data_IF_267604474187
#
_entry.id   IF_267604474187
#
_cell.length_a   1.000
_cell.length_b   1.000
_cell.length_c   1.000
_cell.angle_alpha   90.00
_cell.angle_beta   90.00
_cell.angle_gamma   90.00
#
_symmetry.space_group_name_H-M   'P 1'
#
loop_
_entity.id
_entity.type
_entity.pdbx_description
1 polymer ?
#
# COMPACT_ATOMS: atom_id res chain seq x y z
N UNK A 1 47.40 15.25 -73.03
CA UNK A 1 47.27 13.93 -73.01
C UNK A 1 48.09 13.76 -71.68
N UNK A 2 48.24 13.13 -70.34
CA UNK A 2 46.94 12.01 -70.25
C UNK A 2 46.70 11.79 -68.53
N UNK A 3 45.44 11.59 -68.11
CA UNK A 3 44.82 11.11 -66.82
C UNK A 3 46.10 9.46 -66.37
N UNK A 4 46.07 9.59 -64.95
CA UNK A 4 45.29 8.65 -64.55
C UNK A 4 44.98 9.06 -62.66
N UNK A 5 43.85 9.33 -62.22
CA UNK A 5 44.10 9.22 -60.27
C UNK A 5 44.64 7.40 -60.49
N UNK A 6 44.50 6.84 -59.33
CA UNK A 6 43.68 7.64 -57.70
C UNK A 6 44.26 7.04 -56.32
N UNK A 7 43.90 7.53 -55.01
CA UNK A 7 44.25 7.03 -54.16
C UNK A 7 45.12 6.31 -53.05
N UNK A 8 45.69 6.76 -52.12
CA UNK A 8 45.65 5.84 -50.66
C UNK A 8 45.82 6.77 -49.68
N UNK A 9 44.71 6.95 -48.36
CA UNK A 9 45.04 6.82 -46.89
C UNK A 9 46.26 6.95 -46.37
N UNK A 10 46.12 7.53 -44.90
CA UNK A 10 45.67 6.90 -43.38
C UNK A 10 46.15 7.74 -42.24
N UNK A 11 45.43 8.01 -41.71
CA UNK A 11 45.72 8.31 -40.11
C UNK A 11 45.12 9.42 -39.66
N UNK A 12 44.92 9.55 -38.53
CA UNK A 12 44.28 9.25 -37.31
C UNK A 12 43.94 10.51 -36.44
N UNK A 13 42.66 10.31 -35.94
CA UNK A 13 42.60 9.88 -34.31
C UNK A 13 41.24 10.27 -33.68
N UNK A 14 40.52 9.41 -33.24
CA UNK A 14 39.40 9.06 -31.54
C UNK A 14 39.15 10.16 -30.97
N UNK A 15 38.15 10.44 -31.34
CA UNK A 15 36.96 10.89 -30.04
C UNK A 15 35.70 10.43 -30.12
N UNK A 16 35.19 9.53 -29.76
CA UNK A 16 33.92 9.30 -29.56
C UNK A 16 33.49 9.27 -28.39
N UNK A 17 32.41 10.42 -28.08
CA UNK A 17 32.48 10.33 -26.35
C UNK A 17 31.17 9.87 -26.53
N UNK A 18 30.90 8.90 -25.55
CA UNK A 18 30.24 8.06 -25.18
C UNK A 18 30.11 8.52 -23.68
N UNK A 19 28.59 9.38 -23.81
CA UNK A 19 27.89 9.61 -22.67
C UNK A 19 26.90 8.79 -22.15
N UNK A 20 27.73 7.67 -21.82
CA UNK A 20 26.79 6.56 -21.40
C UNK A 20 25.83 7.04 -19.81
N UNK A 21 25.98 8.25 -19.48
CA UNK A 21 25.11 8.78 -18.01
C UNK A 21 24.33 7.50 -17.55
N UNK A 22 24.66 6.71 -16.64
CA UNK A 22 23.79 5.60 -16.17
C UNK A 22 22.43 6.17 -15.68
N UNK A 23 21.41 6.07 -16.39
CA UNK A 23 19.77 5.85 -16.02
C UNK A 23 19.97 4.87 -15.21
N UNK A 24 20.53 4.71 -13.61
CA UNK A 24 19.62 4.25 -13.01
C UNK A 24 18.16 4.16 -12.71
N UNK A 25 17.27 3.38 -13.42
CA UNK A 25 15.52 3.32 -12.84
C UNK A 25 15.40 3.63 -11.84
N UNK A 26 15.02 4.72 -11.30
CA UNK A 26 14.37 5.06 -9.82
C UNK A 26 12.91 4.01 -9.92
N UNK A 27 13.45 2.80 -9.44
CA UNK A 27 12.22 1.64 -8.52
C UNK A 27 11.24 2.59 -8.19
N UNK A 28 10.36 3.06 -9.03
CA UNK A 28 8.89 3.57 -8.27
C UNK A 28 7.80 2.19 -8.08
N UNK A 29 7.71 1.98 -6.65
CA UNK A 29 6.98 1.50 -6.00
C UNK A 29 5.62 1.88 -6.68
N UNK A 30 4.76 1.36 -8.07
CA UNK A 30 3.49 1.90 -8.48
C UNK A 30 2.62 1.27 -7.18
N UNK A 31 2.14 2.23 -7.15
CA UNK A 31 0.62 1.54 -6.42
C UNK A 31 -0.56 1.13 -7.62
N UNK A 32 -1.18 0.01 -7.09
CA UNK A 32 -1.80 -0.47 -8.33
C UNK A 32 -3.24 0.40 -8.66
N UNK A 33 -4.00 0.79 -9.00
CA UNK A 33 -5.57 1.81 -9.26
C UNK A 33 -6.51 0.19 -9.43
N UNK A 34 -7.29 0.63 -8.35
CA UNK A 34 -8.29 -0.79 -7.60
C UNK A 34 -9.07 -0.74 -8.88
N UNK A 35 -9.37 -2.39 -9.23
CA UNK A 35 -10.73 -2.72 -9.95
C UNK A 35 -12.00 -2.73 -9.21
N UNK A 36 -11.56 -2.87 -7.91
CA UNK A 36 -13.15 -2.64 -7.11
C UNK A 36 -13.04 -1.44 -5.84
N UNK A 37 -12.89 -0.59 -6.60
CA UNK A 37 -12.85 0.16 -5.45
C UNK A 37 -13.62 0.14 -4.29
N UNK A 38 -13.41 -0.30 -2.99
CA UNK A 38 -14.54 -0.72 -1.73
C UNK A 38 -14.59 1.18 -1.24
N UNK A 39 -16.04 1.37 -1.25
CA UNK A 39 -16.88 2.64 -0.09
C UNK A 39 -16.56 2.30 1.10
N UNK A 40 -15.84 1.44 1.88
CA UNK A 40 -16.04 1.23 3.08
C UNK A 40 -15.25 -0.41 3.49
N UNK A 41 -15.47 -0.81 4.22
CA UNK A 41 -15.25 -2.05 4.82
C UNK A 41 -15.99 -2.61 5.64
N UNK A 42 -16.43 -3.94 5.32
CA UNK A 42 -17.27 -5.39 5.31
C UNK A 42 -18.57 -4.88 5.71
N UNK A 43 -18.87 -4.14 4.84
CA UNK A 43 -20.59 -3.15 4.27
C UNK A 43 -20.75 -2.28 5.57
N UNK A 44 -19.85 -2.03 5.42
CA UNK A 44 -19.77 -0.50 6.65
C UNK A 44 -18.99 0.55 5.21
N UNK A 45 -20.04 1.54 5.36
CA UNK A 45 -19.80 2.87 4.57
C UNK A 45 -18.64 3.72 5.35
N UNK A 46 -17.82 4.38 4.62
CA UNK A 46 -16.71 5.64 5.34
C UNK A 46 -17.93 6.65 5.47
N UNK A 47 -17.54 7.31 6.65
CA UNK A 47 -18.51 8.27 6.80
C UNK A 47 -19.17 8.08 8.13
N UNK A 48 -19.93 6.43 7.73
CA UNK A 48 -20.97 5.75 8.94
C UNK A 48 -20.45 5.86 10.36
N UNK A 49 -21.67 6.39 10.87
CA UNK A 49 -21.79 5.82 12.49
C UNK A 49 -21.29 4.61 12.85
N UNK A 50 -19.88 4.26 13.53
CA UNK A 50 -19.49 3.23 14.20
C UNK A 50 -20.63 2.56 16.11
N UNK A 51 -21.10 3.73 16.55
CA UNK A 51 -21.08 3.99 17.89
C UNK A 51 -23.04 3.11 17.40
N UNK A 52 -22.98 2.63 18.41
CA UNK A 52 -24.51 1.81 18.67
C UNK A 52 -24.47 0.63 17.69
N UNK A 53 -23.42 0.48 16.70
CA UNK A 53 -23.61 -0.85 15.65
C UNK A 53 -23.36 -2.28 16.98
N UNK A 54 -24.24 -3.12 17.13
CA UNK A 54 -24.37 -4.54 17.72
C UNK A 54 -23.14 -5.28 17.43
N UNK A 55 -22.52 -5.12 16.78
CA UNK A 55 -21.51 -5.95 15.72
C UNK A 55 -19.81 -5.69 16.72
N UNK A 56 -19.99 -4.33 17.08
CA UNK A 56 -18.65 -3.21 17.07
C UNK A 56 -18.73 -3.17 18.86
N UNK A 57 -17.50 -3.13 20.10
CA UNK A 57 -17.32 -2.28 20.83
C UNK A 57 -16.52 -1.55 21.18
N UNK A 58 -16.69 0.01 21.76
CA UNK A 58 -15.77 1.05 21.68
C UNK A 58 -15.05 0.24 22.70
N UNK A 59 -13.46 0.35 22.04
CA UNK A 59 -12.49 -0.13 22.98
C UNK A 59 -11.26 1.08 23.48
N UNK A 60 -11.42 1.99 22.68
CA UNK A 60 -10.84 3.31 23.04
C UNK A 60 -11.39 4.58 22.91
N UNK A 61 -11.38 5.36 23.32
CA UNK A 61 -12.12 7.10 23.27
C UNK A 61 -11.17 8.06 23.38
N UNK A 62 -9.97 8.77 22.34
CA UNK A 62 -8.87 9.38 22.46
C UNK A 62 -9.67 10.89 22.15
N UNK A 63 -10.60 11.30 22.19
CA UNK A 63 -11.10 12.75 21.87
C UNK A 63 -11.93 12.17 20.31
N UNK A 64 -10.90 12.84 19.62
CA UNK A 64 -11.76 13.33 18.35
C UNK A 64 -11.51 11.76 17.51
N UNK A 65 -10.52 10.76 17.89
CA UNK A 65 -10.34 9.83 17.52
C UNK A 65 -10.89 8.63 18.41
N UNK A 66 -12.35 7.76 17.78
CA UNK A 66 -12.52 6.32 18.52
C UNK A 66 -12.43 4.99 18.14
N UNK A 67 -11.83 4.15 18.92
CA UNK A 67 -11.47 3.05 18.15
C UNK A 67 -12.20 1.78 18.89
N UNK A 68 -12.87 0.88 17.58
CA UNK A 68 -13.68 -0.05 17.93
C UNK A 68 -12.90 -1.47 17.52
N UNK A 69 -14.04 -2.78 17.96
CA UNK A 69 -13.32 -4.23 18.02
C UNK A 69 -14.42 -4.74 17.56
N UNK A 70 -14.43 -5.84 16.67
CA UNK A 70 -16.03 -6.91 16.34
C UNK A 70 -15.92 -7.72 17.91
N UNK A 71 -17.23 -7.99 18.22
CA UNK A 71 -17.30 -8.93 18.92
C UNK A 71 -17.92 -10.40 18.35
N UNK A 72 -16.84 -11.15 18.64
CA UNK A 72 -16.95 -12.47 17.93
C UNK A 72 -15.22 -12.76 16.96
N UNK A 73 -14.24 -11.62 17.50
CA UNK A 73 -13.07 -12.54 17.94
C UNK A 73 -12.40 -11.91 16.48
N UNK A 74 -11.55 -11.35 15.80
CA UNK A 74 -11.12 -10.68 14.76
C UNK A 74 -10.56 -11.34 13.64
N UNK A 75 -11.63 -11.24 12.78
CA UNK A 75 -10.88 -12.07 11.42
C UNK A 75 -11.20 -11.04 9.78
N UNK A 76 -10.24 -11.70 8.82
CA UNK A 76 -10.77 -10.66 7.37
C UNK A 76 -11.28 -12.09 7.22
N UNK A 77 -12.70 -11.27 6.82
CA UNK A 77 -13.43 -12.52 6.31
C UNK A 77 -13.26 -14.03 7.07
N UNK A 78 -12.76 -14.98 6.42
CA UNK A 78 -12.63 -16.01 7.18
C UNK A 78 -11.32 -16.22 7.54
N UNK A 79 -10.43 -15.42 6.96
CA UNK A 79 -9.17 -15.90 7.72
C UNK A 79 -8.87 -14.76 9.26
N UNK A 80 -7.89 -15.77 10.40
CA UNK A 80 -7.99 -15.08 11.18
C UNK A 80 -6.82 -14.26 11.86
N UNK A 81 -6.89 -12.99 12.10
CA UNK A 81 -6.11 -12.07 12.45
C UNK A 81 -5.89 -12.38 14.00
N UNK A 82 -4.46 -11.20 14.54
CA UNK A 82 -4.41 -11.37 15.48
C UNK A 82 -5.08 -10.02 16.35
N UNK A 83 -5.46 -8.71 15.22
CA UNK A 83 -5.94 -7.55 15.92
C UNK A 83 -6.46 -6.99 14.54
N UNK A 84 -8.20 -6.58 14.85
CA UNK A 84 -9.35 -5.79 14.03
C UNK A 84 -9.51 -4.98 14.50
N UNK A 85 -9.17 -3.40 14.36
CA UNK A 85 -9.56 -2.27 14.70
C UNK A 85 -10.21 -1.03 13.44
N UNK A 86 -11.44 -0.85 13.85
CA UNK A 86 -11.97 0.29 13.25
C UNK A 86 -11.50 1.80 14.10
N UNK A 87 -11.75 2.74 12.81
CA UNK A 87 -11.46 3.30 13.51
C UNK A 87 -12.01 5.13 12.93
N UNK A 88 -13.28 5.19 14.04
CA UNK A 88 -13.87 6.94 14.05
C UNK A 88 -13.09 8.09 14.33
N UNK A 89 -13.14 9.12 13.18
CA UNK A 89 -12.91 10.87 13.09
C UNK A 89 -14.18 11.28 13.62
N UNK A 90 -13.98 12.18 14.68
CA UNK A 90 -14.96 13.33 14.62
C UNK A 90 -16.64 12.38 14.89
N UNK A 91 -16.50 10.99 15.24
CA UNK A 91 -17.68 10.03 14.99
C UNK A 91 -17.67 9.43 13.59
N UNK A 92 -17.54 9.80 12.28
CA UNK A 92 -17.02 9.10 11.51
C UNK A 92 -15.87 8.44 11.07
N UNK A 93 -16.61 6.91 10.27
CA UNK A 93 -15.66 5.87 9.96
C UNK A 93 -14.99 6.29 8.99
N UNK A 94 -13.56 6.14 9.40
CA UNK A 94 -12.67 6.47 8.16
C UNK A 94 -11.89 5.28 8.05
N UNK A 95 -11.08 4.62 8.86
CA UNK A 95 -10.03 3.67 8.78
C UNK A 95 -9.94 2.18 9.36
N UNK A 96 -9.72 1.14 8.81
CA UNK A 96 -9.23 -0.30 9.80
C UNK A 96 -7.68 -0.33 9.74
N UNK A 97 -7.34 -1.09 10.89
CA UNK A 97 -6.48 -1.73 10.72
C UNK A 97 -6.05 -3.23 10.94
N UNK A 98 -5.40 -3.68 10.67
CA UNK A 98 -5.41 -5.59 10.61
C UNK A 98 -4.16 -5.74 11.18
N UNK A 99 -3.88 -6.41 12.16
CA UNK A 99 -2.60 -6.86 12.41
C UNK A 99 -2.45 -8.53 12.27
N UNK A 100 -1.46 -8.92 11.58
CA UNK A 100 -1.57 -10.51 11.56
C UNK A 100 -0.21 -11.33 11.81
N UNK A 101 0.21 -12.58 11.98
CA UNK A 101 0.96 -13.46 12.05
C UNK A 101 1.16 -14.55 10.86
N UNK A 102 2.46 -14.90 10.54
CA UNK A 102 2.66 -16.09 10.12
C UNK A 102 3.08 -15.42 8.37
N UNK A 103 4.05 -16.63 7.95
CA UNK A 103 3.78 -16.17 6.42
C UNK A 103 2.85 -16.69 5.79
N UNK A 104 1.60 -18.27 6.18
CA UNK A 104 0.84 -18.68 5.35
C UNK A 104 -0.03 -17.66 5.65
N UNK A 105 -0.32 -17.07 6.78
CA UNK A 105 -1.76 -16.18 6.93
C UNK A 105 -1.09 -14.73 6.19
N UNK A 106 0.17 -14.03 5.73
CA UNK A 106 0.31 -13.34 4.81
C UNK A 106 0.05 -13.74 3.09
N UNK A 107 0.31 -14.69 2.95
CA UNK A 107 -0.03 -15.54 1.74
C UNK A 107 -1.30 -15.59 1.21
N UNK A 108 -2.02 -15.97 2.10
CA UNK A 108 -3.53 -15.85 2.06
C UNK A 108 -4.17 -14.89 2.11
N UNK A 109 -3.67 -13.68 2.70
CA UNK A 109 -4.32 -12.33 2.74
C UNK A 109 -3.89 -11.60 1.78
N UNK A 110 -2.58 -11.85 0.97
CA UNK A 110 -2.14 -11.36 0.01
C UNK A 110 -2.71 -12.00 -1.12
N UNK A 111 -2.90 -12.95 -1.07
CA UNK A 111 -4.22 -13.43 -2.30
C UNK A 111 -5.34 -12.76 -2.26
N UNK A 112 -6.08 -12.82 -1.47
CA UNK A 112 -7.23 -12.34 -1.04
C UNK A 112 -7.80 -10.98 -1.70
N UNK A 113 -6.41 -10.01 -1.32
CA UNK A 113 -6.67 -8.80 -1.36
C UNK A 113 -6.07 -8.46 -3.15
N UNK A 114 -5.29 -8.96 -3.52
CA UNK A 114 -4.62 -9.05 -5.25
C UNK A 114 -6.29 -9.56 -5.82
N UNK A 115 -7.28 -10.97 -5.53
CA UNK A 115 -8.23 -10.87 -6.48
C UNK A 115 -9.11 -10.07 -5.99
N UNK A 116 -9.26 -9.09 -5.07
CA UNK A 116 -10.95 -8.42 -4.57
C UNK A 116 -10.40 -7.01 -4.81
N UNK A 117 -8.74 -6.95 -5.54
CA UNK A 117 -8.55 -5.42 -5.78
C UNK A 117 -7.76 -5.23 -6.91
N UNK A 118 -7.05 -6.08 -7.51
CA UNK A 118 -6.17 -6.30 -8.57
C UNK A 118 -5.08 -6.44 -8.34
N UNK A 119 -4.42 -7.34 -8.88
CA UNK A 119 -3.26 -8.12 -9.09
C UNK A 119 -2.21 -6.97 -9.26
N UNK A 120 -1.05 -7.57 -8.43
CA UNK A 120 -0.12 -6.16 -8.36
C UNK A 120 0.79 -7.21 -9.34
N UNK A 121 1.22 -5.94 -10.27
CA UNK A 121 2.24 -6.17 -11.24
C UNK A 121 3.68 -6.46 -10.77
N UNK A 122 4.18 -7.52 -10.61
CA UNK A 122 5.20 -8.00 -9.44
C UNK A 122 6.52 -7.78 -11.56
N UNK A 123 7.49 -6.64 -11.48
CA UNK A 123 8.28 -6.53 -12.52
C UNK A 123 9.55 -7.24 -12.05
N UNK A 124 9.93 -8.12 -12.62
CA UNK A 124 11.08 -8.62 -11.94
C UNK A 124 12.64 -7.79 -11.84
N UNK A 125 12.92 -8.09 -10.47
CA UNK A 125 14.02 -6.58 -10.37
C UNK A 125 13.49 -5.75 -9.05
N UNK A 126 12.46 -5.44 -9.09
CA UNK A 126 11.81 -4.73 -7.66
C UNK A 126 11.62 -5.71 -6.67
N UNK A 127 11.60 -7.38 -6.80
CA UNK A 127 11.52 -8.13 -5.57
C UNK A 127 13.14 -8.38 -5.41
N UNK A 128 14.11 -7.39 -5.43
CA UNK A 128 15.27 -7.14 -4.88
C UNK A 128 15.42 -6.78 -3.26
N UNK A 129 15.26 -8.20 -2.37
CA UNK A 129 15.43 -8.58 -1.44
C UNK A 129 15.39 -7.61 0.05
N UNK A 130 14.34 -7.06 0.08
CA UNK A 130 13.77 -6.12 1.15
C UNK A 130 13.23 -7.49 2.26
N UNK A 131 13.58 -7.50 3.06
CA UNK A 131 12.97 -7.86 4.93
C UNK A 131 11.42 -7.44 4.80
N UNK A 132 11.06 -6.25 4.21
CA UNK A 132 9.62 -5.33 4.36
C UNK A 132 9.89 -5.31 2.92
N UNK A 133 8.31 -5.78 3.14
CA UNK A 133 7.80 -5.90 1.62
C UNK A 133 6.03 -4.74 2.05
N UNK A 134 5.83 -4.44 1.06
CA UNK A 134 5.05 -3.03 0.93
C UNK A 134 3.76 -3.23 -0.70
N UNK A 135 3.21 -3.48 -0.24
CA UNK A 135 2.14 -3.46 -1.43
C UNK A 135 0.59 -2.93 -1.13
N UNK A 136 0.53 -1.79 -2.22
CA UNK A 136 -0.47 -0.80 -2.29
C UNK A 136 -1.50 -0.45 -3.53
N UNK A 137 -2.76 -0.71 -2.96
CA UNK A 137 -3.68 -0.36 -4.32
C UNK A 137 -4.86 0.99 -3.89
N UNK A 138 -4.50 1.54 -4.63
CA UNK A 138 -4.86 3.13 -4.67
C UNK A 138 -6.41 3.12 -5.34
N UNK A 139 -7.88 3.56 -4.70
CA UNK A 139 -8.92 3.71 -5.36
C UNK A 139 -9.26 5.45 -5.34
N UNK A 140 -10.38 5.85 -6.18
CA UNK A 140 -10.59 7.07 -5.53
C UNK A 140 -11.38 7.26 -4.43
N UNK A 141 -11.97 6.61 -3.48
CA UNK A 141 -12.89 6.46 -2.10
C UNK A 141 -11.92 5.97 -0.88
N UNK A 142 -11.03 3.94 -1.37
CA UNK A 142 -10.14 4.17 -0.81
C UNK A 142 -8.61 4.18 -1.08
N UNK A 143 -7.78 4.07 0.26
CA UNK A 143 -6.46 3.40 -0.37
C UNK A 143 -6.00 2.07 1.00
N UNK A 144 -5.37 1.45 0.29
CA UNK A 144 -5.24 0.22 0.67
C UNK A 144 -3.16 -0.38 1.13
N UNK A 145 -3.22 -0.34 2.12
CA UNK A 145 -1.50 -0.33 2.51
C UNK A 145 -1.29 -1.89 2.71
N UNK A 146 -1.02 -2.53 2.43
CA UNK A 146 0.16 -3.97 3.53
C UNK A 146 1.59 -3.86 3.72
N UNK A 147 1.89 -3.98 4.35
CA UNK A 147 2.72 -4.15 5.18
C UNK A 147 3.45 -5.45 5.92
N UNK A 148 4.46 -6.09 5.30
CA UNK A 148 4.78 -7.30 5.34
C UNK A 148 6.25 -7.20 5.93
N UNK A 149 6.41 -7.93 7.41
CA UNK A 149 8.27 -8.07 7.40
C UNK A 149 8.14 -9.70 7.73
N UNK A 150 8.92 -10.22 6.65
CA UNK A 150 9.76 -11.28 6.54
C UNK A 150 10.36 -11.87 7.60
N UNK A 151 11.05 -10.94 7.79
CA UNK A 151 11.88 -11.51 9.60
C UNK A 151 11.25 -11.95 10.63
N UNK A 152 9.88 -11.49 10.86
CA UNK A 152 9.42 -11.55 12.60
C UNK A 152 7.94 -11.91 12.09
N UNK A 153 7.96 -12.06 10.47
CA UNK A 153 6.21 -12.78 10.27
C UNK A 153 5.14 -11.98 10.06
N UNK A 154 5.37 -10.65 10.86
CA UNK A 154 4.10 -9.45 11.04
C UNK A 154 3.70 -8.63 9.97
N UNK A 155 2.31 -8.66 9.86
CA UNK A 155 1.60 -7.89 9.18
C UNK A 155 1.02 -7.06 9.54
N UNK A 156 1.17 -6.02 8.60
CA UNK A 156 -0.17 -5.22 9.07
C UNK A 156 -1.19 -4.31 7.70
N UNK A 157 -2.11 -4.28 8.00
CA UNK A 157 -2.80 -4.01 6.56
C UNK A 157 -3.84 -2.31 7.17
N UNK A 158 -3.24 -1.59 6.22
CA UNK A 158 -4.59 -0.10 6.45
C UNK A 158 -5.68 -0.08 5.33
N UNK A 159 -6.77 -0.16 5.95
CA UNK A 159 -8.11 0.37 4.93
C UNK A 159 -8.47 1.70 5.44
N UNK A 160 -8.12 2.27 4.25
CA UNK A 160 -8.15 3.95 4.49
C UNK A 160 -9.77 5.01 3.61
N UNK A 161 -10.24 5.44 3.76
CA UNK A 161 -11.06 6.91 3.03
C UNK A 161 -10.17 7.80 2.82
N UNK A 162 -10.02 8.13 1.52
CA UNK A 162 -9.26 9.33 0.24
C UNK A 162 -9.97 10.59 1.57
N UNK A 163 -11.48 10.75 1.89
CA UNK A 163 -11.47 11.69 2.05
C UNK A 163 -11.51 12.11 3.56
N UNK A 164 -11.46 10.73 4.38
CA UNK A 164 -10.91 11.03 6.11
C UNK A 164 -9.77 11.12 6.40
N UNK A 165 -8.66 10.60 5.47
CA UNK A 165 -7.57 10.41 5.74
C UNK A 165 -6.42 11.82 6.49
N UNK A 166 -7.18 13.08 5.85
CA UNK A 166 -6.47 14.34 6.48
C UNK A 166 -7.14 14.67 8.05
N UNK A 167 -8.24 14.43 8.29
CA UNK A 167 -8.76 14.49 9.11
C UNK A 167 -8.24 13.50 10.72
N UNK A 168 -8.07 12.31 10.54
CA UNK A 168 -7.26 11.22 10.98
C UNK A 168 -6.10 11.63 11.36
N UNK A 169 -5.59 12.19 10.42
CA UNK A 169 -4.36 12.21 10.68
C UNK A 169 -3.94 13.54 11.55
N UNK A 170 -4.66 14.57 11.66
CA UNK A 170 -4.91 15.81 12.44
C UNK A 170 -5.32 15.38 13.73
N UNK A 171 -6.53 14.39 13.66
CA UNK A 171 -6.63 13.58 15.16
C UNK A 171 -5.77 13.18 16.15
N UNK A 172 -4.57 12.91 15.49
CA UNK A 172 -3.50 11.51 15.79
C UNK A 172 -2.78 12.65 16.50
N UNK A 173 -2.28 14.27 16.19
CA UNK A 173 -1.19 14.84 16.46
C UNK A 173 -2.16 15.27 17.80
N UNK A 174 -0.48 15.55 18.41
CA UNK A 174 -0.31 15.43 19.99
C UNK A 174 -1.15 17.29 19.65
N UNK A 175 -2.19 17.17 20.68
CA UNK A 175 -2.74 18.44 20.89
C UNK A 175 -0.72 19.57 21.69
N UNK A 176 -1.00 20.67 20.66
CA UNK A 176 0.18 21.96 21.14
C UNK A 176 -0.76 22.33 21.32
N UNK A 177 -0.90 22.36 23.28
CA UNK A 177 -0.43 23.44 24.20
C UNK A 177 0.87 23.81 24.68
#
# INVERSE_FOLDING_TARGET
MQRPSPITRSRSLFATLVLGAVLWPLTLAFAVMMQDDPNGFEGIPWGAELAGRDRLTKVEDAGRVQTYELKGGPALREIPVDVLRFSAVDGQFARVMIRYSGKDTHDKILDLLQQQYGRLERTPGLTTGGMVKFFNWLGTDSDITLRYDARTGQGVIFFESQVFRAKFSEGNAPSAF
#
